data_IF_181297083413
#
_entry.id   IF_181297083413
#
_cell.length_a   1.000
_cell.length_b   1.000
_cell.length_c   1.000
_cell.angle_alpha   90.00
_cell.angle_beta   90.00
_cell.angle_gamma   90.00
#
_symmetry.space_group_name_H-M   'P 1'
#
loop_
_entity.id
_entity.type
_entity.pdbx_description
1 polymer ?
#
# COMPACT_ATOMS: atom_id res chain seq x y z
N UNK A 1 2.84 -25.43 26.54
CA UNK A 1 3.27 -24.16 26.30
C UNK A 1 3.72 -24.08 25.13
N UNK A 2 2.85 -23.12 23.55
CA UNK A 2 2.86 -22.97 22.28
C UNK A 2 3.92 -21.63 22.40
N UNK A 3 5.00 -21.97 21.70
CA UNK A 3 6.30 -21.06 20.94
C UNK A 3 5.61 -20.22 19.75
N UNK A 4 4.54 -20.20 19.43
CA UNK A 4 4.07 -19.21 18.41
C UNK A 4 2.88 -18.49 18.80
N UNK A 5 3.71 -17.13 19.20
CA UNK A 5 2.27 -16.03 19.69
C UNK A 5 1.40 -15.84 18.54
N UNK A 6 0.37 -15.35 18.83
CA UNK A 6 -0.87 -15.17 18.13
C UNK A 6 -0.73 -14.74 16.58
N UNK A 7 -0.90 -15.49 15.64
CA UNK A 7 -0.73 -14.56 14.43
C UNK A 7 -1.14 -13.18 14.08
N UNK A 8 -0.62 -11.90 14.01
CA UNK A 8 -1.13 -11.09 13.55
C UNK A 8 -2.49 -10.80 13.15
N UNK A 9 -3.48 -10.10 13.33
CA UNK A 9 -4.48 -9.74 13.12
C UNK A 9 -4.45 -9.63 11.08
N UNK A 10 -5.21 -10.11 10.37
CA UNK A 10 -4.82 -10.15 9.11
C UNK A 10 -6.09 -9.64 8.30
N UNK A 11 -6.84 -9.32 9.17
CA UNK A 11 -8.68 -8.95 8.86
C UNK A 11 -8.38 -7.81 7.43
N UNK A 12 -8.80 -7.28 6.73
CA UNK A 12 -8.11 -6.58 5.36
C UNK A 12 -9.44 -5.54 5.69
N UNK A 13 -8.92 -4.44 5.84
CA UNK A 13 -10.05 -3.10 6.25
C UNK A 13 -10.01 -2.25 5.09
N UNK A 14 -11.28 -2.09 4.31
CA UNK A 14 -12.08 -1.30 3.56
C UNK A 14 -11.58 0.23 3.93
N UNK A 15 -10.52 0.84 3.03
CA UNK A 15 -10.52 2.06 3.07
C UNK A 15 -11.52 3.16 2.13
N UNK A 16 -12.22 3.94 2.28
CA UNK A 16 -12.78 4.79 0.92
C UNK A 16 -11.92 5.99 1.18
N UNK A 17 -11.41 6.48 -0.26
CA UNK A 17 -10.65 7.43 0.22
C UNK A 17 -11.14 8.75 -1.52
N UNK A 18 -11.26 10.07 -0.70
CA UNK A 18 -11.71 10.97 -1.56
C UNK A 18 -10.07 11.17 -2.77
N UNK A 19 -9.85 11.42 -3.88
CA UNK A 19 -8.38 12.02 -4.78
C UNK A 19 -9.29 13.00 -4.90
N UNK A 20 -8.01 13.74 -6.03
CA UNK A 20 -8.43 15.35 -6.53
C UNK A 20 -8.35 14.55 -8.08
N UNK A 21 -8.51 15.63 -8.94
CA UNK A 21 -8.61 14.54 -10.56
C UNK A 21 -7.27 14.76 -10.86
N UNK A 22 -6.47 15.29 -10.40
CA UNK A 22 -4.67 14.98 -10.93
C UNK A 22 -4.50 13.89 -10.87
N UNK A 23 -4.23 13.31 -9.45
CA UNK A 23 -3.97 12.19 -8.84
C UNK A 23 -4.87 11.25 -9.09
N UNK A 24 -6.09 10.95 -9.28
CA UNK A 24 -7.05 10.09 -10.34
C UNK A 24 -6.38 10.02 -11.90
N UNK A 25 -6.00 11.07 -12.51
CA UNK A 25 -5.52 10.56 -13.81
C UNK A 25 -3.94 10.16 -13.76
N UNK A 26 -3.21 10.59 -13.14
CA UNK A 26 -1.83 10.68 -12.50
C UNK A 26 -2.11 8.82 -12.15
N UNK A 27 -2.58 8.10 -11.36
CA UNK A 27 -3.01 6.99 -11.13
C UNK A 27 -3.65 6.39 -12.62
N UNK A 28 -4.71 6.47 -13.29
CA UNK A 28 -4.81 5.89 -14.54
C UNK A 28 -3.86 5.57 -15.31
N UNK A 29 -2.66 6.58 -15.43
CA UNK A 29 -2.11 6.82 -16.43
C UNK A 29 -0.84 5.63 -15.79
N UNK A 30 -0.43 5.67 -14.25
CA UNK A 30 0.41 4.63 -14.06
C UNK A 30 -0.35 3.08 -14.41
N UNK A 31 -1.43 2.88 -14.11
CA UNK A 31 -1.55 1.71 -14.20
C UNK A 31 -1.67 1.47 -15.80
N UNK A 32 -2.03 2.10 -16.41
CA UNK A 32 -1.75 1.71 -17.98
C UNK A 32 -0.28 1.33 -18.16
N UNK A 33 0.66 2.16 -17.57
CA UNK A 33 1.99 1.91 -17.95
C UNK A 33 2.40 0.59 -17.23
N UNK A 34 1.64 0.41 -16.09
CA UNK A 34 2.11 -0.99 -15.63
C UNK A 34 1.73 -2.47 -16.10
N UNK A 35 0.41 -2.26 -16.65
CA UNK A 35 0.02 -3.28 -17.25
C UNK A 35 0.51 -3.42 -18.89
N UNK A 36 1.47 -2.06 -19.31
CA UNK A 36 2.16 -2.39 -20.31
C UNK A 36 3.39 -2.92 -20.29
N UNK A 37 3.92 -2.89 -18.74
CA UNK A 37 5.21 -3.27 -18.35
C UNK A 37 5.17 -4.37 -18.22
N UNK A 38 4.00 -5.21 -17.53
CA UNK A 38 4.18 -6.62 -16.75
C UNK A 38 3.10 -7.58 -17.66
N UNK A 39 1.91 -7.41 -18.88
CA UNK A 39 0.91 -7.86 -19.24
C UNK A 39 0.01 -8.37 -18.46
N UNK A 40 0.16 -7.74 -17.34
CA UNK A 40 -1.40 -8.23 -16.28
C UNK A 40 -2.24 -6.88 -16.12
N UNK A 41 -3.14 -7.53 -15.81
CA UNK A 41 -4.33 -6.68 -15.83
C UNK A 41 -5.17 -6.14 -14.54
N UNK A 42 -3.81 -5.46 -13.71
CA UNK A 42 -3.74 -4.73 -12.86
C UNK A 42 -4.49 -3.20 -12.81
N UNK A 43 -5.47 -3.42 -12.04
CA UNK A 43 -6.59 -1.72 -11.69
C UNK A 43 -5.50 -1.03 -10.77
N UNK A 44 -6.12 0.21 -11.01
CA UNK A 44 -5.34 1.48 -9.89
C UNK A 44 -5.65 0.84 -8.12
N UNK A 45 -7.06 0.04 -8.27
CA UNK A 45 -7.42 -0.67 -6.74
C UNK A 45 -6.49 -1.51 -6.67
N UNK A 46 -5.82 -2.17 -7.02
CA UNK A 46 -5.00 -3.67 -6.78
C UNK A 46 -3.55 -3.17 -6.51
N UNK A 47 -3.36 -1.56 -7.36
CA UNK A 47 -1.68 -1.03 -7.37
C UNK A 47 -2.17 -0.12 -6.30
N UNK A 48 -3.21 0.30 -5.58
CA UNK A 48 -2.93 1.45 -4.33
C UNK A 48 -1.95 0.82 -2.79
N UNK A 49 -2.71 -0.40 -2.51
CA UNK A 49 -2.14 -0.77 -1.60
C UNK A 49 -0.68 -1.27 -1.41
N UNK A 50 -0.07 -1.88 -2.57
CA UNK A 50 1.63 -1.85 -2.97
C UNK A 50 2.21 -0.39 -3.21
N UNK A 51 1.43 0.60 -3.56
CA UNK A 51 1.91 1.81 -3.49
C UNK A 51 2.07 2.12 -2.45
N UNK A 52 1.08 2.53 -1.27
CA UNK A 52 1.00 2.48 0.06
C UNK A 52 2.13 1.92 0.97
N UNK A 53 2.09 0.88 0.48
CA UNK A 53 3.24 -0.46 1.24
C UNK A 53 4.64 0.31 0.96
N UNK A 54 5.14 0.82 -0.36
CA UNK A 54 6.47 1.33 -0.28
C UNK A 54 6.35 2.73 0.11
N UNK A 55 5.31 3.60 -0.56
CA UNK A 55 5.52 4.72 0.35
C UNK A 55 6.26 4.55 1.90
N UNK A 56 5.83 3.98 2.43
CA UNK A 56 5.22 3.63 3.95
C UNK A 56 7.22 3.06 4.58
N UNK A 57 7.54 2.22 3.43
CA UNK A 57 8.39 1.46 4.15
C UNK A 57 9.61 2.49 3.60
N UNK A 58 9.76 3.45 2.65
CA UNK A 58 11.24 4.43 2.06
C UNK A 58 11.14 5.34 3.08
N UNK A 59 9.91 5.72 3.56
CA UNK A 59 9.95 7.02 4.41
C UNK A 59 10.65 6.37 5.70
N UNK A 60 11.87 6.56 5.98
CA UNK A 60 12.88 6.73 7.05
C UNK A 60 12.68 7.20 8.33
N UNK A 61 11.87 8.58 8.29
CA UNK A 61 11.33 9.25 9.55
C UNK A 61 10.53 8.44 10.38
N UNK A 62 9.32 7.95 9.35
CA UNK A 62 8.28 7.39 9.37
C UNK A 62 8.40 6.05 10.41
N UNK A 63 9.50 4.95 9.52
CA UNK A 63 10.02 3.76 10.12
C UNK A 63 10.67 4.13 11.63
N UNK A 64 11.66 5.25 11.30
CA UNK A 64 11.42 5.39 13.03
C UNK A 64 10.87 5.92 13.82
N UNK A 65 9.76 6.31 13.73
CA UNK A 65 8.32 6.64 14.35
C UNK A 65 7.95 5.74 15.28
N UNK A 66 7.53 4.42 14.04
CA UNK A 66 6.97 3.40 13.64
C UNK A 66 7.48 2.49 15.21
N UNK A 67 9.31 2.60 15.31
CA UNK A 67 9.92 1.63 15.93
C UNK A 67 9.65 2.51 17.62
N UNK A 68 10.12 3.84 17.28
CA UNK A 68 9.79 4.19 18.51
C UNK A 68 8.67 4.24 19.68
N UNK A 69 7.49 3.76 18.73
CA UNK A 69 6.05 3.61 19.28
C UNK A 69 5.37 2.81 19.57
N UNK A 70 6.11 1.74 19.14
CA UNK A 70 5.85 0.05 19.63
C UNK A 70 6.57 -0.18 20.68
N UNK A 71 6.80 0.37 21.76
CA UNK A 71 7.37 0.49 23.00
C UNK A 71 6.10 0.10 23.99
#
# INVERSE_FOLDING_TARGET
MIKLARLPDRTPVKLTVIVMPDLSRALADYAAFYRDTYGEKADVADLIPAMLEGFLAADKAFAKFRKDGEG
#
